data_IF_562561760422
#
_entry.id   IF_562561760422
#
_cell.length_a   1.000
_cell.length_b   1.000
_cell.length_c   1.000
_cell.angle_alpha   90.00
_cell.angle_beta   90.00
_cell.angle_gamma   90.00
#
_symmetry.space_group_name_H-M   'P 1'
#
loop_
_entity.id
_entity.type
_entity.pdbx_description
1 polymer ?
#
# COMPACT_ATOMS: atom_id res chain seq x y z
N UNK A 1 4.54 5.50 24.23
CA UNK A 1 5.41 3.94 24.28
C UNK A 1 5.31 3.43 25.44
N UNK A 2 4.48 3.99 26.78
CA UNK A 2 4.35 3.74 27.84
C UNK A 2 3.27 3.01 28.30
N UNK A 3 1.96 2.98 27.42
CA UNK A 3 0.37 2.15 27.89
C UNK A 3 0.24 1.09 27.22
N UNK A 4 0.86 0.90 26.06
CA UNK A 4 0.64 -0.29 25.09
C UNK A 4 1.78 -1.73 25.72
N UNK A 5 2.73 -1.54 26.60
CA UNK A 5 3.61 -2.18 27.03
C UNK A 5 2.91 -3.24 28.24
N UNK A 6 1.68 -2.86 28.78
CA UNK A 6 1.72 -3.50 30.09
C UNK A 6 0.12 -4.35 29.52
N UNK A 7 -0.05 -5.20 28.80
CA UNK A 7 -0.71 -6.43 28.31
C UNK A 7 -0.47 -7.78 28.08
N UNK A 8 -0.29 -8.13 29.67
CA UNK A 8 0.55 -9.28 30.17
C UNK A 8 0.55 -10.65 29.32
N UNK A 9 1.04 -10.09 28.16
CA UNK A 9 1.39 -11.54 27.28
C UNK A 9 2.60 -12.43 28.06
N UNK A 10 2.93 -13.22 28.88
CA UNK A 10 4.00 -14.00 29.13
C UNK A 10 5.07 -14.31 28.38
N UNK A 11 6.27 -13.90 28.34
CA UNK A 11 7.65 -14.33 27.86
C UNK A 11 7.39 -16.03 27.58
N UNK A 12 7.18 -16.59 26.22
CA UNK A 12 7.83 -17.72 25.76
C UNK A 12 8.79 -18.13 25.61
N UNK A 13 9.47 -18.96 26.01
CA UNK A 13 11.04 -19.72 25.39
C UNK A 13 10.84 -21.12 24.67
N UNK A 14 11.05 -21.41 23.50
CA UNK A 14 10.77 -22.74 22.91
C UNK A 14 10.64 -22.41 21.34
N UNK A 15 11.82 -21.90 20.64
CA UNK A 15 11.86 -21.56 19.56
C UNK A 15 12.48 -22.99 18.83
N UNK A 16 11.44 -23.72 18.37
CA UNK A 16 11.73 -24.80 17.85
C UNK A 16 12.19 -25.12 16.44
N UNK A 17 12.28 -23.75 15.51
CA UNK A 17 12.98 -23.66 14.12
C UNK A 17 12.88 -22.31 13.46
N UNK A 18 14.14 -22.02 12.96
CA UNK A 18 14.05 -20.97 11.79
C UNK A 18 14.61 -21.18 10.86
N UNK A 19 13.51 -20.34 9.84
CA UNK A 19 14.08 -20.58 8.54
C UNK A 19 13.58 -19.36 7.73
N UNK A 20 14.25 -18.72 7.04
CA UNK A 20 14.34 -17.72 6.70
C UNK A 20 13.14 -16.34 7.25
N UNK A 21 12.59 -16.10 6.84
CA UNK A 21 12.10 -14.60 7.48
C UNK A 21 10.64 -15.64 8.65
N UNK A 22 10.95 -16.95 8.85
CA UNK A 22 9.83 -17.79 9.93
C UNK A 22 10.40 -18.45 10.80
N UNK A 23 9.84 -17.77 12.47
CA UNK A 23 10.61 -18.91 13.19
C UNK A 23 9.40 -19.64 13.71
N UNK A 24 9.40 -20.78 14.21
CA UNK A 24 8.38 -21.74 14.66
C UNK A 24 8.66 -21.57 16.17
N UNK A 25 7.35 -21.22 17.03
CA UNK A 25 7.25 -21.49 18.60
C UNK A 25 6.50 -22.48 18.96
N UNK A 26 7.18 -23.60 19.66
CA UNK A 26 6.24 -24.64 20.38
C UNK A 26 5.74 -24.47 21.71
N UNK A 27 4.48 -24.77 21.82
CA UNK A 27 3.66 -24.83 22.85
C UNK A 27 3.22 -23.70 23.07
N UNK A 28 2.22 -22.68 23.01
CA UNK A 28 1.78 -21.55 23.38
C UNK A 28 0.16 -21.71 22.99
N UNK A 29 -0.52 -21.86 24.62
CA UNK A 29 -2.07 -21.60 24.68
C UNK A 29 -2.47 -20.72 24.07
N UNK A 30 -3.63 -20.90 23.38
CA UNK A 30 -4.37 -19.51 23.27
C UNK A 30 -4.07 -18.43 22.35
N UNK A 31 -2.82 -18.64 21.77
CA UNK A 31 -2.66 -18.03 20.42
C UNK A 31 -3.32 -18.19 18.99
N UNK A 32 -3.56 -16.58 18.82
CA UNK A 32 -4.76 -16.66 17.06
C UNK A 32 -4.08 -16.20 16.26
N UNK A 33 -4.69 -16.52 14.99
CA UNK A 33 -4.00 -16.19 13.93
C UNK A 33 -3.79 -15.03 13.32
N UNK A 34 -2.99 -14.23 12.75
CA UNK A 34 -2.85 -12.72 12.59
C UNK A 34 -2.70 -12.08 13.86
N UNK A 35 -2.11 -12.48 14.56
CA UNK A 35 -1.63 -12.09 15.79
C UNK A 35 -0.42 -11.31 16.06
N UNK A 36 -0.18 -9.99 16.41
CA UNK A 36 1.18 -9.60 16.56
C UNK A 36 2.20 -10.38 17.54
N UNK A 37 3.20 -10.60 17.21
CA UNK A 37 4.18 -11.10 18.07
C UNK A 37 5.15 -10.50 18.15
N UNK A 38 6.12 -10.14 19.32
CA UNK A 38 7.61 -8.92 20.19
C UNK A 38 8.15 -10.35 20.29
N UNK A 39 9.44 -10.42 19.31
CA UNK A 39 10.16 -11.07 19.17
C UNK A 39 11.63 -10.56 20.09
N UNK A 40 12.51 -11.15 20.58
CA UNK A 40 13.96 -10.74 21.45
C UNK A 40 14.98 -11.61 21.22
N UNK A 41 15.94 -10.97 20.76
CA UNK A 41 17.07 -12.06 20.37
C UNK A 41 17.82 -11.67 21.79
N UNK A 42 19.10 -12.53 21.74
CA UNK A 42 19.93 -12.71 22.74
C UNK A 42 20.49 -11.01 23.16
N UNK A 43 20.43 -10.07 22.44
CA UNK A 43 21.14 -8.71 22.45
C UNK A 43 19.51 -7.63 23.49
N UNK A 44 18.89 -8.60 23.80
CA UNK A 44 17.64 -7.44 23.82
C UNK A 44 17.16 -6.99 22.73
N UNK A 45 17.36 -6.90 21.44
CA UNK A 45 16.61 -6.15 20.22
C UNK A 45 15.31 -6.36 19.92
N UNK A 46 14.68 -5.40 19.99
CA UNK A 46 13.27 -6.41 19.78
C UNK A 46 12.35 -6.04 18.37
N UNK A 47 12.29 -7.25 17.96
CA UNK A 47 11.12 -7.34 16.44
C UNK A 47 9.74 -7.17 16.68
N UNK A 48 9.42 -7.51 15.82
CA UNK A 48 7.67 -7.52 15.28
C UNK A 48 7.96 -8.90 14.35
N UNK A 49 6.73 -9.35 14.44
CA UNK A 49 5.80 -10.47 13.53
C UNK A 49 4.48 -10.72 13.92
N UNK A 50 3.71 -11.55 12.80
CA UNK A 50 3.07 -11.87 13.24
C UNK A 50 2.50 -13.57 12.85
N UNK A 51 1.23 -13.81 13.48
CA UNK A 51 1.43 -15.48 13.32
C UNK A 51 0.45 -16.03 12.31
N UNK A 52 1.06 -16.85 11.56
CA UNK A 52 0.75 -16.80 9.91
C UNK A 52 -0.66 -18.41 10.05
N UNK A 53 -0.05 -19.24 11.71
CA UNK A 53 -0.24 -20.68 11.26
C UNK A 53 -0.48 -20.65 12.76
N UNK A 54 -1.73 -21.47 13.31
CA UNK A 54 -1.83 -22.14 14.57
C UNK A 54 -1.53 -23.80 14.61
N UNK A 55 -0.75 -23.77 15.16
CA UNK A 55 -0.71 -25.67 15.14
C UNK A 55 -1.51 -26.04 16.88
N UNK A 56 -1.38 -27.49 16.86
CA UNK A 56 -1.85 -27.69 18.16
C UNK A 56 -0.82 -27.93 19.72
N UNK A 57 0.65 -28.15 18.89
CA UNK A 57 1.62 -28.15 19.14
C UNK A 57 2.84 -27.08 19.10
N UNK A 58 1.97 -26.05 17.85
CA UNK A 58 3.39 -24.90 17.63
C UNK A 58 2.56 -23.79 16.71
N UNK A 59 3.11 -22.51 16.77
CA UNK A 59 2.52 -21.70 16.21
C UNK A 59 3.91 -20.75 14.90
N UNK A 60 3.37 -21.02 14.03
CA UNK A 60 4.48 -20.48 13.15
C UNK A 60 4.16 -18.65 12.49
N UNK A 61 5.34 -18.14 12.93
CA UNK A 61 5.69 -16.72 13.26
C UNK A 61 6.41 -16.37 11.80
N UNK A 62 5.85 -15.18 11.33
CA UNK A 62 6.56 -14.13 10.09
C UNK A 62 6.97 -13.05 11.05
N UNK A 63 8.62 -12.57 10.72
CA UNK A 63 8.90 -12.23 11.30
C UNK A 63 9.39 -10.70 10.27
N UNK A 64 8.55 -9.74 10.49
CA UNK A 64 8.64 -8.17 9.73
C UNK A 64 9.96 -7.90 9.65
N UNK A 65 10.95 -7.81 10.08
CA UNK A 65 12.27 -7.37 10.15
C UNK A 65 13.40 -8.26 9.80
N UNK A 66 13.03 -9.38 9.60
CA UNK A 66 13.47 -10.69 9.09
C UNK A 66 14.25 -11.57 10.34
N UNK A 67 14.71 -12.60 10.30
CA UNK A 67 15.28 -13.69 11.28
C UNK A 67 16.94 -13.49 11.30
N UNK A 68 17.69 -12.94 10.52
CA UNK A 68 19.35 -12.23 10.33
C UNK A 68 19.36 -12.48 12.90
N UNK A 69 20.44 -13.04 12.79
CA UNK A 69 21.07 -13.20 14.49
C UNK A 69 19.83 -14.06 15.45
N UNK A 70 18.78 -14.19 14.99
CA UNK A 70 18.18 -14.74 16.09
C UNK A 70 18.79 -16.18 16.27
N UNK A 71 18.51 -16.94 17.28
CA UNK A 71 19.06 -18.51 17.61
C UNK A 71 18.07 -19.08 18.80
N UNK A 72 17.62 -20.13 18.32
CA UNK A 72 16.87 -20.87 18.90
C UNK A 72 17.06 -20.86 20.55
N UNK A 73 18.11 -21.08 20.96
CA UNK A 73 18.10 -21.13 22.72
C UNK A 73 18.08 -19.87 23.24
N UNK A 74 17.98 -18.74 22.72
CA UNK A 74 18.04 -17.53 23.39
C UNK A 74 17.12 -16.68 23.10
N UNK A 75 16.03 -16.97 21.63
CA UNK A 75 15.04 -15.93 21.19
C UNK A 75 14.07 -16.10 21.79
N UNK A 76 13.34 -15.12 22.63
CA UNK A 76 12.23 -14.94 22.67
C UNK A 76 11.09 -14.24 22.33
N UNK A 77 10.07 -15.19 23.23
CA UNK A 77 8.54 -14.66 21.91
C UNK A 77 7.55 -14.12 23.29
N UNK A 78 6.58 -13.69 22.42
CA UNK A 78 5.81 -12.95 23.42
C UNK A 78 4.46 -12.32 22.21
N UNK A 79 3.49 -13.57 22.59
CA UNK A 79 1.83 -13.13 21.77
C UNK A 79 1.33 -11.60 22.41
N UNK A 80 0.78 -11.26 21.67
CA UNK A 80 0.12 -9.88 21.94
C UNK A 80 -1.20 -9.54 22.08
N UNK A 81 -2.03 -10.99 21.33
CA UNK A 81 -3.48 -11.03 21.74
C UNK A 81 -4.76 -10.42 20.29
N UNK A 82 -3.73 -9.54 19.71
CA UNK A 82 -3.98 -8.36 18.91
C UNK A 82 -3.28 -8.68 17.44
N UNK A 83 -4.32 -8.33 16.41
CA UNK A 83 -3.79 -7.62 14.92
C UNK A 83 -2.55 -6.73 15.27
N UNK A 84 -1.82 -6.53 13.83
CA UNK A 84 -0.92 -5.31 13.81
C UNK A 84 -1.76 -4.11 13.41
N UNK A 85 -2.26 -2.81 14.70
CA UNK A 85 -1.93 -1.79 14.71
C UNK A 85 -1.22 -0.62 14.58
N UNK A 86 -1.94 0.15 13.57
CA UNK A 86 -0.76 1.17 13.53
C UNK A 86 -1.62 2.47 14.43
N UNK A 87 -0.80 3.93 14.56
CA UNK A 87 -1.50 4.80 15.28
C UNK A 87 -1.57 5.57 13.63
N UNK A 88 -2.79 6.44 13.93
CA UNK A 88 -3.73 7.31 12.43
C UNK A 88 -4.17 8.72 13.21
N UNK A 89 -3.30 9.38 12.39
CA UNK A 89 -3.55 11.14 13.06
C UNK A 89 -3.42 12.22 11.51
N UNK A 90 -3.96 12.87 11.13
CA UNK A 90 -3.96 13.81 10.46
C UNK A 90 -2.42 14.42 10.18
N UNK A 91 -1.73 14.62 11.57
CA UNK A 91 -0.32 15.31 11.70
C UNK A 91 0.65 13.93 10.93
N UNK A 92 0.50 13.14 10.45
CA UNK A 92 1.08 11.58 10.24
C UNK A 92 1.08 12.48 8.36
N UNK A 93 0.32 13.50 7.79
CA UNK A 93 0.79 14.27 6.38
C UNK A 93 1.81 15.25 6.40
N UNK A 94 2.53 15.61 5.54
CA UNK A 94 4.35 15.59 5.73
C UNK A 94 4.94 15.18 6.17
N UNK A 95 4.71 13.77 6.21
CA UNK A 95 6.17 13.22 7.21
C UNK A 95 6.49 12.34 6.39
N UNK A 96 7.07 11.21 6.15
CA UNK A 96 7.97 10.02 5.71
C UNK A 96 7.80 9.14 6.62
N UNK A 97 7.67 7.97 6.72
CA UNK A 97 7.38 6.73 7.28
C UNK A 97 8.32 5.49 6.43
N UNK A 98 8.80 4.40 7.46
CA UNK A 98 9.40 3.16 6.70
C UNK A 98 7.86 2.32 6.36
N UNK A 99 7.84 1.28 5.80
CA UNK A 99 6.87 0.16 5.62
C UNK A 99 5.97 -0.45 6.62
N UNK A 100 6.83 -0.18 7.68
CA UNK A 100 6.07 -0.24 9.02
C UNK A 100 5.25 0.67 9.83
N UNK A 101 5.04 1.88 8.98
CA UNK A 101 4.54 3.38 9.44
C UNK A 101 5.25 3.94 10.40
N UNK A 102 7.10 3.74 10.97
CA UNK A 102 7.69 4.58 11.71
C UNK A 102 8.43 5.04 10.91
N UNK A 103 8.37 6.41 11.59
CA UNK A 103 8.94 7.76 10.91
C UNK A 103 10.66 7.27 10.99
N UNK A 104 10.71 8.02 9.41
CA UNK A 104 12.37 8.28 8.91
C UNK A 104 12.78 9.58 8.77
N UNK A 105 11.93 10.55 9.17
CA UNK A 105 12.23 11.85 8.58
C UNK A 105 12.95 12.83 9.91
N UNK A 106 13.38 11.91 10.99
CA UNK A 106 14.24 12.55 12.05
C UNK A 106 12.71 13.05 13.06
N UNK A 107 11.89 12.90 12.73
CA UNK A 107 10.45 13.64 13.26
C UNK A 107 10.05 12.63 14.38
N UNK A 108 9.30 13.25 15.47
CA UNK A 108 8.65 11.95 16.62
C UNK A 108 7.73 11.26 16.01
N UNK A 109 7.47 10.15 16.79
CA UNK A 109 6.18 8.99 16.26
C UNK A 109 5.06 10.11 16.73
N UNK A 110 4.14 9.77 15.83
CA UNK A 110 2.63 10.82 15.74
C UNK A 110 2.07 10.86 17.19
N UNK A 111 1.85 11.90 17.84
CA UNK A 111 1.23 11.55 19.34
C UNK A 111 -0.32 11.40 18.88
N UNK A 112 -0.88 9.89 19.18
CA UNK A 112 -2.26 10.09 18.93
C UNK A 112 -2.79 8.95 20.11
N UNK A 113 -3.77 8.86 20.25
CA UNK A 113 -4.65 7.59 20.95
C UNK A 113 -5.46 6.69 19.89
N UNK A 114 -5.31 7.32 18.98
CA UNK A 114 -6.23 6.25 18.03
C UNK A 114 -5.53 5.60 17.18
N UNK A 115 -5.48 3.95 17.11
CA UNK A 115 -4.38 3.14 16.60
C UNK A 115 -5.94 1.86 15.89
N UNK A 116 -5.61 1.94 14.50
CA UNK A 116 -6.17 1.28 13.31
C UNK A 116 -5.47 -0.16 12.50
N UNK A 117 -6.38 -1.32 12.98
CA UNK A 117 -6.16 -2.46 12.24
C UNK A 117 -5.63 -2.21 10.91
N UNK A 118 -4.10 -2.62 10.74
CA UNK A 118 -3.90 -2.69 8.97
C UNK A 118 -4.44 -3.84 8.35
N UNK A 119 -5.10 -4.57 8.20
CA UNK A 119 -5.57 -5.34 7.72
C UNK A 119 -6.96 -4.94 7.09
N UNK A 120 -7.27 -3.43 7.83
CA UNK A 120 -8.75 -2.54 7.53
C UNK A 120 -9.98 -3.35 7.75
N UNK A 121 -11.25 -2.85 7.00
CA UNK A 121 -12.41 -3.24 6.89
C UNK A 121 -12.92 -3.30 5.65
N UNK A 122 -13.50 -4.22 5.20
CA UNK A 122 -14.27 -5.01 3.73
C UNK A 122 -15.05 -3.24 3.71
N UNK A 123 -15.44 -2.68 3.08
CA UNK A 123 -16.91 -1.67 2.52
C UNK A 123 -17.84 -2.30 1.78
N UNK A 124 -18.72 -2.54 3.03
CA UNK A 124 -19.88 -2.95 2.24
C UNK A 124 -20.21 -2.66 1.02
N UNK A 125 -20.22 -3.11 -0.54
CA UNK A 125 -20.93 -2.84 -1.45
C UNK A 125 -22.39 -2.21 -1.83
N UNK A 126 -23.59 -2.40 -0.77
CA UNK A 126 -24.57 -1.46 -0.37
C UNK A 126 -24.22 -0.52 0.34
N UNK A 127 -23.13 -0.12 0.76
CA UNK A 127 -22.99 1.07 1.23
C UNK A 127 -22.49 2.17 0.35
N UNK A 128 -21.70 1.56 -0.36
CA UNK A 128 -20.63 2.34 -1.64
C UNK A 128 -21.99 3.26 -2.56
N UNK A 129 -21.14 4.39 -3.05
CA UNK A 129 -21.91 5.89 -3.63
C UNK A 129 -21.39 5.45 -4.90
N UNK A 130 -22.36 5.69 -5.50
CA UNK A 130 -21.36 6.18 -7.36
C UNK A 130 -21.11 7.10 -7.53
N UNK A 131 -19.82 6.83 -7.96
CA UNK A 131 -18.98 8.58 -8.20
C UNK A 131 -19.89 9.07 -9.40
N UNK A 132 -19.27 10.77 -8.42
CA UNK A 132 -19.76 11.60 -9.77
C UNK A 132 -18.76 12.83 -9.91
N UNK A 133 -17.88 12.96 -9.35
CA UNK A 133 -16.67 13.86 -9.08
C UNK A 133 -15.06 13.24 -9.65
N UNK A 134 -14.33 14.09 -9.71
CA UNK A 134 -12.89 13.48 -10.21
C UNK A 134 -11.93 14.28 -9.81
N UNK A 135 -10.98 13.50 -9.82
CA UNK A 135 -9.32 13.99 -9.78
C UNK A 135 -8.63 14.58 -10.73
N UNK A 136 -8.70 15.85 -10.70
CA UNK A 136 -7.71 16.52 -11.84
C UNK A 136 -6.33 16.07 -11.87
N UNK A 137 -5.29 14.94 -12.55
CA UNK A 137 -3.92 15.09 -12.37
C UNK A 137 -3.26 15.70 -13.29
N UNK A 138 -3.58 16.34 -13.52
CA UNK A 138 -2.99 17.64 -14.44
C UNK A 138 -2.24 16.63 -15.51
N UNK A 139 -2.39 15.97 -15.72
CA UNK A 139 -1.79 14.88 -17.58
C UNK A 139 -2.91 14.92 -18.57
N UNK A 140 -2.80 15.90 -19.05
CA UNK A 140 -3.75 15.70 -20.24
C UNK A 140 -4.91 14.42 -21.07
N UNK A 141 -3.56 13.43 -20.92
CA UNK A 141 -3.94 12.51 -21.76
C UNK A 141 -4.87 11.31 -20.67
N UNK A 142 -4.83 11.71 -19.11
CA UNK A 142 -5.49 11.29 -18.14
C UNK A 142 -6.78 12.12 -18.56
N UNK A 143 -6.92 13.06 -18.00
CA UNK A 143 -7.60 13.83 -17.37
C UNK A 143 -8.79 14.22 -18.45
N UNK A 144 -8.47 14.36 -20.00
CA UNK A 144 -9.05 14.46 -21.54
C UNK A 144 -9.68 13.01 -21.74
N UNK A 145 -8.95 12.05 -21.67
CA UNK A 145 -9.46 10.71 -22.17
C UNK A 145 -9.47 9.49 -21.88
N UNK A 146 -8.81 9.60 -20.14
CA UNK A 146 -9.14 8.44 -19.10
C UNK A 146 -9.58 9.10 -18.04
N UNK A 147 -10.37 9.86 -17.87
CA UNK A 147 -10.66 10.88 -16.40
C UNK A 147 -10.30 9.86 -15.12
N UNK A 148 -10.15 10.11 -14.11
CA UNK A 148 -9.40 9.86 -13.09
C UNK A 148 -11.03 9.99 -12.30
N UNK A 149 -11.74 9.35 -11.40
CA UNK A 149 -13.16 9.39 -11.05
C UNK A 149 -12.48 9.17 -9.22
N UNK A 150 -13.24 9.90 -8.81
CA UNK A 150 -13.25 9.63 -7.15
C UNK A 150 -13.71 8.35 -6.71
N UNK A 151 -12.85 7.90 -5.72
CA UNK A 151 -13.07 6.58 -5.55
C UNK A 151 -13.01 5.19 -5.97
N UNK A 152 -11.81 5.51 -7.74
CA UNK A 152 -11.87 4.82 -8.32
C UNK A 152 -10.58 4.06 -8.26
N UNK A 153 -10.37 3.02 -9.01
CA UNK A 153 -9.23 2.20 -9.01
C UNK A 153 -8.83 2.16 -10.31
N UNK A 154 -7.83 3.12 -11.09
CA UNK A 154 -7.01 3.47 -12.08
C UNK A 154 -5.66 2.79 -12.03
N UNK A 155 -5.47 1.83 -12.43
CA UNK A 155 -4.08 1.21 -12.30
C UNK A 155 -3.34 1.90 -13.60
N UNK A 156 -1.77 2.05 -13.29
CA UNK A 156 -0.89 2.20 -14.62
C UNK A 156 0.16 1.47 -14.77
N UNK A 157 -0.05 0.54 -16.01
CA UNK A 157 0.72 -0.12 -16.69
C UNK A 157 1.80 0.34 -17.55
N UNK A 158 2.83 0.10 -16.53
CA UNK A 158 4.12 0.31 -16.65
C UNK A 158 4.93 -0.88 -17.88
N UNK A 159 5.61 -0.69 -18.55
CA UNK A 159 6.61 -1.50 -19.20
C UNK A 159 8.15 -0.79 -18.17
N UNK A 160 9.41 -2.53 -18.19
CA UNK A 160 10.96 -1.80 -17.72
C UNK A 160 11.41 -0.79 -18.29
N UNK A 161 11.65 0.14 -17.37
CA UNK A 161 13.12 1.21 -18.25
C UNK A 161 11.95 2.63 -18.52
N UNK A 162 10.61 2.41 -18.66
CA UNK A 162 9.21 3.32 -18.51
C UNK A 162 9.10 4.34 -17.31
N UNK A 163 8.97 5.54 -17.67
CA UNK A 163 9.26 6.67 -16.74
C UNK A 163 8.13 6.76 -15.93
N UNK A 164 7.64 5.52 -15.33
CA UNK A 164 6.59 5.63 -14.58
C UNK A 164 6.42 6.34 -13.31
N UNK A 165 7.66 6.14 -12.58
CA UNK A 165 8.33 7.36 -10.99
C UNK A 165 8.23 8.63 -11.68
N UNK A 166 8.48 9.20 -13.33
CA UNK A 166 8.23 10.59 -13.29
C UNK A 166 6.83 10.93 -12.78
N UNK A 167 6.07 9.79 -13.75
CA UNK A 167 4.57 9.93 -13.87
C UNK A 167 3.92 9.85 -13.09
N UNK A 168 4.31 9.08 -12.03
CA UNK A 168 3.57 9.46 -10.50
C UNK A 168 4.28 10.42 -9.92
N UNK A 169 5.00 10.74 -9.95
CA UNK A 169 5.75 11.79 -8.99
C UNK A 169 5.01 13.29 -9.39
N UNK A 170 4.56 13.26 -10.83
CA UNK A 170 3.83 14.40 -11.61
C UNK A 170 2.69 14.36 -11.43
N UNK A 171 1.79 13.39 -10.64
CA UNK A 171 0.51 13.67 -10.56
C UNK A 171 0.83 13.87 -9.51
N UNK A 172 1.48 13.04 -8.34
CA UNK A 172 1.11 13.14 -7.04
C UNK A 172 1.49 15.41 -6.38
N UNK A 173 2.43 15.76 -7.63
CA UNK A 173 2.21 17.17 -7.27
C UNK A 173 1.30 18.19 -7.74
N UNK A 174 0.36 17.60 -9.10
CA UNK A 174 -0.17 18.24 -9.26
C UNK A 174 -2.02 17.95 -9.32
N UNK A 175 -2.14 17.17 -8.70
CA UNK A 175 -3.30 16.50 -8.29
C UNK A 175 -4.28 17.01 -7.49
N UNK A 176 -5.38 17.78 -8.11
CA UNK A 176 -6.07 18.59 -7.30
C UNK A 176 -7.31 17.39 -7.41
N UNK A 177 -8.88 18.49 -6.87
CA UNK A 177 -9.79 18.11 -6.39
C UNK A 177 -10.79 18.64 -7.69
N UNK A 178 -11.43 17.84 -8.64
CA UNK A 178 -12.00 18.22 -10.11
C UNK A 178 -12.68 19.91 -9.97
N UNK A 179 -12.47 21.05 -10.21
CA UNK A 179 -13.11 22.20 -10.32
C UNK A 179 -14.48 22.45 -11.30
N UNK A 180 -15.76 22.83 -10.95
CA UNK A 180 -16.44 23.38 -11.81
C UNK A 180 -16.29 24.29 -13.21
N UNK A 181 -16.89 23.51 -13.99
CA UNK A 181 -16.19 24.39 -15.62
C UNK A 181 -16.41 25.91 -15.37
N UNK A 182 -14.78 26.91 -15.78
CA UNK A 182 -14.83 27.92 -15.82
C UNK A 182 -14.14 28.34 -14.24
N UNK A 183 -13.90 27.17 -13.10
CA UNK A 183 -13.27 27.59 -12.19
C UNK A 183 -11.72 27.14 -11.44
N UNK A 184 -11.21 27.89 -10.79
CA UNK A 184 -10.03 27.40 -11.21
C UNK A 184 -9.67 25.69 -9.80
N UNK A 185 -9.15 25.57 -10.20
CA UNK A 185 -8.94 23.96 -9.37
C UNK A 185 -8.53 24.24 -7.74
N UNK A 186 -9.03 24.85 -6.46
CA UNK A 186 -8.73 24.95 -5.05
C UNK A 186 -7.39 23.64 -4.56
N UNK A 187 -6.69 24.23 -3.98
CA UNK A 187 -5.89 23.46 -3.18
C UNK A 187 -6.94 23.53 -1.90
N UNK A 188 -7.42 22.29 -1.83
CA UNK A 188 -8.62 21.98 -0.87
C UNK A 188 -7.59 21.42 0.28
N UNK A 189 -8.09 21.92 1.70
CA UNK A 189 -7.64 21.20 2.85
C UNK A 189 -8.11 20.15 3.23
N UNK A 190 -9.28 19.05 2.52
CA UNK A 190 -10.03 17.90 2.44
C UNK A 190 -9.83 17.21 1.53
N UNK A 191 -8.11 17.11 0.53
CA UNK A 191 -7.76 16.39 0.04
C UNK A 191 -6.44 16.56 0.01
N UNK A 192 -6.13 15.28 0.97
CA UNK A 192 -4.95 14.51 1.09
C UNK A 192 -4.05 13.26 0.05
N UNK A 193 -2.51 13.00 -0.06
CA UNK A 193 -2.45 11.86 -0.79
C UNK A 193 -1.34 10.96 0.01
N UNK A 194 -1.46 9.72 0.05
CA UNK A 194 -0.99 8.84 0.55
C UNK A 194 -0.32 7.78 -0.38
N UNK A 195 1.17 8.09 -0.29
CA UNK A 195 2.11 7.48 -1.46
C UNK A 195 2.68 6.46 -0.85
N UNK A 196 2.79 5.17 -1.29
CA UNK A 196 3.60 4.22 -0.52
C UNK A 196 4.12 3.93 -1.93
N UNK A 197 5.82 3.49 -1.20
CA UNK A 197 6.43 2.89 -2.47
C UNK A 197 6.81 0.72 -1.79
N UNK A 198 7.22 0.38 -2.54
CA UNK A 198 7.12 -0.78 -2.39
C UNK A 198 8.61 -1.43 -3.22
N UNK A 199 9.93 -1.72 -2.49
CA UNK A 199 10.58 -2.72 -3.00
C UNK A 199 11.57 -0.93 -4.04
N UNK A 200 11.45 -0.37 -3.67
CA UNK A 200 12.51 0.60 -4.53
C UNK A 200 13.92 0.92 -4.20
N UNK A 201 14.58 1.06 -5.28
CA UNK A 201 15.92 1.81 -4.70
C UNK A 201 15.72 3.20 -4.26
N UNK A 202 17.04 3.02 -3.36
CA UNK A 202 17.57 4.11 -2.58
C UNK A 202 17.42 5.46 -3.50
N UNK A 203 18.04 5.79 -4.47
CA UNK A 203 17.79 6.83 -5.03
C UNK A 203 16.22 6.83 -5.61
N UNK A 204 15.59 6.33 -6.32
CA UNK A 204 14.32 6.40 -6.24
C UNK A 204 13.41 7.11 -5.33
N UNK A 205 13.90 6.26 -3.86
CA UNK A 205 12.70 6.70 -3.02
C UNK A 205 13.39 8.54 -2.50
N UNK A 206 14.98 8.55 -2.25
CA UNK A 206 15.21 10.11 -2.07
C UNK A 206 14.38 10.78 -3.79
N UNK A 207 14.88 10.62 -4.64
CA UNK A 207 13.74 11.08 -5.78
C UNK A 207 12.64 11.47 -5.32
N UNK A 208 11.77 10.71 -5.26
CA UNK A 208 10.58 11.16 -4.53
C UNK A 208 9.98 11.87 -3.51
N UNK A 209 10.92 12.04 -2.80
CA UNK A 209 11.03 12.39 -1.04
C UNK A 209 11.48 14.09 -1.41
N UNK A 210 12.84 14.69 -2.71
CA UNK A 210 13.01 15.47 -2.49
C UNK A 210 11.92 16.05 -3.72
N UNK A 211 11.50 15.24 -4.84
CA UNK A 211 10.36 16.05 -5.77
C UNK A 211 9.46 16.54 -4.93
N UNK A 212 8.71 16.02 -3.84
CA UNK A 212 7.53 16.39 -3.32
C UNK A 212 7.84 17.41 -2.04
N UNK A 213 9.29 17.41 -1.42
CA UNK A 213 9.27 18.53 -0.44
C UNK A 213 9.88 19.98 -1.58
N UNK A 214 10.55 19.54 -2.53
CA UNK A 214 10.78 20.75 -3.08
C UNK A 214 9.73 21.61 -3.99
N UNK A 215 8.45 20.88 -4.63
CA UNK A 215 7.63 21.52 -4.68
C UNK A 215 6.10 22.25 -3.67
N UNK A 216 6.32 21.75 -2.09
CA UNK A 216 5.68 21.80 -1.19
C UNK A 216 4.53 21.13 -1.50
N UNK A 217 4.43 19.87 -1.82
CA UNK A 217 3.70 19.05 -2.42
C UNK A 217 3.52 18.03 -0.80
N UNK A 218 4.59 18.01 -0.13
CA UNK A 218 4.68 17.25 1.01
C UNK A 218 4.27 17.33 2.24
N UNK A 219 3.53 18.69 2.20
CA UNK A 219 2.47 18.98 2.99
C UNK A 219 1.45 18.38 3.70
N UNK A 220 0.56 17.75 2.36
CA UNK A 220 -0.26 17.34 2.13
C UNK A 220 -0.49 15.56 1.61
N UNK A 221 0.91 15.46 1.65
CA UNK A 221 1.63 13.93 1.29
C UNK A 221 2.22 13.29 2.85
N UNK A 222 1.42 11.78 3.32
CA UNK A 222 2.37 10.73 4.11
C UNK A 222 3.04 10.48 2.91
N UNK A 223 3.97 10.06 3.13
CA UNK A 223 4.93 8.64 2.49
C UNK A 223 5.23 7.45 3.36
N UNK A 224 4.97 6.25 2.40
CA UNK A 224 5.61 5.50 3.14
C UNK A 224 6.43 4.08 2.19
N UNK A 225 7.41 3.99 2.87
CA UNK A 225 8.68 3.59 1.53
C UNK A 225 9.53 2.23 2.31
N UNK A 226 9.37 0.92 1.52
CA UNK A 226 9.92 0.11 1.75
C UNK A 226 10.97 0.03 0.57
N UNK A 227 12.35 0.08 0.67
CA UNK A 227 13.29 0.11 0.17
C UNK A 227 13.74 -1.61 -0.61
N UNK A 228 15.02 -1.63 -1.76
CA UNK A 228 14.76 -2.73 -2.10
C UNK A 228 15.22 -3.54 -1.72
N UNK A 229 16.46 -3.08 -0.59
CA UNK A 229 17.37 -4.07 0.74
C UNK A 229 16.40 -4.38 2.13
N UNK A 230 15.10 -4.26 1.94
CA UNK A 230 14.16 -3.77 3.17
C UNK A 230 13.82 -5.60 2.85
N UNK A 231 13.15 -6.57 4.82
CA UNK A 231 12.88 -7.62 4.21
C UNK A 231 11.78 -7.75 3.25
N UNK A 232 11.10 -8.38 2.42
CA UNK A 232 9.63 -9.19 1.68
C UNK A 232 8.76 -8.87 2.28
N UNK A 233 9.09 -9.48 3.50
CA UNK A 233 7.41 -9.26 4.60
C UNK A 233 7.21 -8.12 4.90
N UNK A 234 7.66 -7.27 5.33
CA UNK A 234 7.68 -5.55 5.02
C UNK A 234 6.80 -4.83 3.99
N UNK A 235 7.82 -5.26 2.99
CA UNK A 235 6.55 -5.02 2.05
C UNK A 235 5.12 -5.67 1.87
N UNK A 236 5.10 -6.53 2.10
CA UNK A 236 3.56 -6.84 1.90
C UNK A 236 2.84 -6.43 3.40
N UNK A 237 3.41 -5.53 4.17
CA UNK A 237 2.92 -4.37 4.89
C UNK A 237 2.63 -3.72 4.25
N UNK A 238 3.37 -2.94 3.85
CA UNK A 238 3.25 -1.31 3.42
C UNK A 238 2.42 -1.01 3.07
N UNK A 239 1.42 -1.68 2.15
CA UNK A 239 0.44 -0.80 1.17
C UNK A 239 -0.35 -1.34 2.22
N UNK A 240 -0.55 -1.83 3.07
CA UNK A 240 -1.69 -1.98 3.67
C UNK A 240 -1.62 -0.97 4.84
N UNK A 241 -0.93 -0.68 5.78
CA UNK A 241 -0.37 0.59 6.78
C UNK A 241 -0.76 1.54 5.67
N UNK A 242 -0.26 2.22 4.74
CA UNK A 242 -1.06 3.34 3.81
C UNK A 242 -2.54 3.53 3.39
N UNK A 243 -3.18 2.25 3.11
CA UNK A 243 -4.20 2.00 3.26
C UNK A 243 -5.33 2.35 4.48
N UNK A 244 -4.51 1.89 5.58
CA UNK A 244 -5.36 2.11 7.42
C UNK A 244 -5.34 3.25 7.36
N UNK A 245 -4.14 4.23 6.98
CA UNK A 245 -4.19 5.49 7.14
C UNK A 245 -5.11 6.51 6.08
N UNK A 246 -5.19 6.22 4.77
CA UNK A 246 -6.26 6.70 3.73
C UNK A 246 -7.79 6.09 4.18
N UNK A 247 -8.44 5.13 5.06
CA UNK A 247 -9.38 4.65 5.78
C UNK A 247 -9.51 5.90 6.85
N UNK A 248 -8.54 5.96 7.89
CA UNK A 248 -9.15 6.78 8.72
C UNK A 248 -9.08 8.49 8.02
N UNK A 249 -8.30 8.90 7.19
CA UNK A 249 -8.39 10.22 6.25
C UNK A 249 -9.96 10.64 5.95
N UNK A 250 -10.17 9.30 5.37
CA UNK A 250 -11.26 9.94 4.11
C UNK A 250 -12.71 9.39 4.99
N UNK A 251 -12.45 8.18 5.86
CA UNK A 251 -13.98 7.90 6.28
C UNK A 251 -14.18 7.83 7.94
N UNK A 252 -13.56 8.77 8.81
CA UNK A 252 -13.43 9.32 10.11
C UNK A 252 -13.25 10.57 9.92
N UNK A 253 -11.93 11.48 8.88
CA UNK A 253 -12.27 13.20 8.68
C UNK A 253 -12.76 13.35 7.67
N UNK A 254 -13.19 12.49 6.91
CA UNK A 254 -14.22 13.26 5.83
C UNK A 254 -13.22 13.68 4.24
N UNK A 255 -11.71 13.13 4.26
CA UNK A 255 -10.86 13.88 3.26
C UNK A 255 -11.39 13.17 2.06
N UNK A 256 -11.12 13.52 1.03
CA UNK A 256 -10.67 13.23 0.11
C UNK A 256 -9.62 12.29 -0.58
N UNK A 257 -8.84 11.37 -0.29
CA UNK A 257 -7.85 10.90 -0.25
C UNK A 257 -7.21 9.84 -1.77
N UNK A 258 -6.03 10.61 -2.36
CA UNK A 258 -5.35 9.67 -3.75
C UNK A 258 -4.56 9.20 -3.31
N UNK A 259 -4.38 7.42 -3.30
CA UNK A 259 -3.34 6.62 -2.97
C UNK A 259 -2.54 6.00 -3.94
N UNK A 260 -1.48 6.20 -4.33
CA UNK A 260 -0.51 6.31 -5.24
C UNK A 260 0.35 4.49 -4.39
N UNK A 261 0.09 3.74 -5.09
CA UNK A 261 1.01 2.76 -4.59
C UNK A 261 1.99 2.06 -5.89
N UNK A 262 3.07 1.71 -5.37
CA UNK A 262 4.39 1.37 -6.58
C UNK A 262 5.39 1.16 -5.97
N UNK A 263 6.03 -0.09 -6.57
CA UNK A 263 5.44 -1.16 -7.79
C UNK A 263 4.59 -2.20 -7.00
N UNK A 264 3.80 -2.43 -7.32
CA UNK A 264 2.68 -3.44 -7.48
C UNK A 264 3.68 -5.02 -7.93
N UNK A 265 4.29 -4.82 -8.82
CA UNK A 265 4.95 -5.34 -9.24
C UNK A 265 5.65 -6.48 -7.77
N UNK A 266 6.69 -5.23 -7.48
CA UNK A 266 7.39 -5.85 -6.66
C UNK A 266 6.65 -6.47 -5.13
N UNK A 267 5.85 -5.72 -5.12
CA UNK A 267 4.77 -6.65 -3.80
C UNK A 267 4.21 -7.88 -4.13
N UNK A 268 4.03 -8.04 -5.26
CA UNK A 268 3.62 -9.86 -6.08
C UNK A 268 4.83 -10.40 -5.95
N UNK A 269 5.51 -10.10 -6.08
CA UNK A 269 6.91 -10.86 -6.29
C UNK A 269 7.88 -11.19 -4.70
N UNK A 270 7.62 -10.15 -3.82
CA UNK A 270 7.69 -10.24 -2.42
C UNK A 270 6.24 -11.38 -1.96
N UNK A 271 5.20 -11.43 -2.35
CA UNK A 271 4.10 -12.59 -2.45
C UNK A 271 4.49 -13.65 -2.60
N UNK A 272 4.92 -13.75 -3.99
CA UNK A 272 5.77 -15.38 -4.54
C UNK A 272 6.65 -15.78 -3.54
N UNK A 273 7.65 -14.69 -3.00
CA UNK A 273 8.96 -15.18 -2.62
C UNK A 273 8.58 -15.78 -1.35
N UNK A 274 7.68 -15.00 -0.30
CA UNK A 274 7.08 -15.70 0.95
C UNK A 274 6.09 -17.13 0.72
N UNK A 275 5.72 -17.13 -0.19
CA UNK A 275 4.98 -18.42 -0.22
C UNK A 275 5.44 -19.52 -0.69
N UNK A 276 6.42 -19.16 -1.54
CA UNK A 276 7.61 -20.34 -1.59
C UNK A 276 8.24 -20.76 -0.59
N UNK A 277 8.33 -19.80 0.26
CA UNK A 277 9.18 -20.07 1.59
C UNK A 277 8.35 -20.93 2.53
N UNK A 278 7.09 -20.96 2.31
CA UNK A 278 6.16 -21.72 3.29
C UNK A 278 6.06 -23.08 2.83
N UNK A 279 6.33 -23.25 0.99
CA UNK A 279 6.10 -24.64 0.65
C UNK A 279 4.51 -24.25 0.02
N UNK A 280 4.11 -23.46 -0.35
CA UNK A 280 2.79 -23.56 -0.92
C UNK A 280 2.91 -23.65 -1.89
N UNK A 281 1.58 -24.83 -2.32
CA UNK A 281 1.70 -25.00 -3.45
C UNK A 281 1.71 -23.61 -4.87
N UNK A 282 2.28 -23.61 -5.59
CA UNK A 282 2.85 -22.73 -6.60
C UNK A 282 1.28 -22.60 -7.71
N UNK A 283 0.62 -21.54 -8.34
CA UNK A 283 -0.50 -21.61 -9.29
C UNK A 283 0.80 -20.71 -10.59
N UNK A 284 -0.46 -20.26 -11.63
CA UNK A 284 0.27 -19.33 -12.56
C UNK A 284 1.51 -18.61 -12.60
N UNK A 285 2.86 -18.92 -13.42
CA UNK A 285 4.24 -18.46 -13.05
C UNK A 285 4.92 -18.40 -11.92
N UNK A 286 4.47 -19.42 -11.10
CA UNK A 286 4.82 -19.34 -9.25
C UNK A 286 4.28 -18.60 -8.37
N UNK A 287 3.47 -18.25 -8.58
CA UNK A 287 2.53 -17.09 -8.00
C UNK A 287 1.56 -17.92 -7.03
N UNK A 288 1.57 -17.44 -5.77
CA UNK A 288 0.45 -18.06 -4.80
C UNK A 288 -1.22 -18.39 -5.70
N UNK A 289 -1.83 -19.54 -5.34
CA UNK A 289 -3.20 -19.57 -5.70
C UNK A 289 -4.20 -17.97 -5.68
N UNK A 290 -3.75 -17.31 -4.35
CA UNK A 290 -4.55 -16.26 -3.40
C UNK A 290 -3.95 -14.98 -4.23
N UNK A 291 -3.16 -14.90 -5.11
CA UNK A 291 -2.96 -13.68 -5.51
C UNK A 291 -3.58 -12.92 -6.03
N UNK A 292 -5.11 -12.91 -6.53
CA UNK A 292 -6.75 -12.53 -7.11
C UNK A 292 -7.02 -11.56 -5.50
N UNK A 293 -7.23 -12.59 -4.51
CA UNK A 293 -7.80 -12.33 -3.42
C UNK A 293 -7.11 -11.57 -2.50
N UNK A 294 -5.64 -11.79 -2.74
CA UNK A 294 -5.06 -10.52 -1.67
C UNK A 294 -4.74 -9.22 -2.52
N UNK A 295 -4.60 -9.15 -3.77
CA UNK A 295 -4.56 -7.89 -4.36
C UNK A 295 -5.73 -7.10 -4.36
N UNK A 296 -6.97 -8.02 -4.27
CA UNK A 296 -8.74 -7.54 -4.01
C UNK A 296 -8.57 -7.25 -2.56
N UNK A 297 -8.37 -7.80 -1.32
CA UNK A 297 -7.97 -7.26 -0.52
C UNK A 297 -7.59 -5.89 -0.32
N UNK A 298 -6.91 -5.29 -1.09
CA UNK A 298 -6.04 -4.00 -1.15
C UNK A 298 -6.47 -2.68 -1.90
N UNK A 299 -7.31 -3.60 -3.01
CA UNK A 299 -8.02 -2.39 -4.21
C UNK A 299 -9.33 -2.08 -3.69
N UNK A 300 -9.71 -3.45 -3.34
CA UNK A 300 -11.30 -2.65 -3.08
C UNK A 300 -11.38 -2.33 -1.31
N UNK A 301 -10.01 -1.09 -0.81
CA UNK A 301 -10.43 -0.75 0.22
C UNK A 301 -10.67 0.90 -0.27
N UNK A 302 -10.86 0.79 -1.59
CA UNK A 302 -11.29 2.49 -2.65
C UNK A 302 -12.56 2.33 -2.23
N UNK A 303 -13.36 3.36 -2.58
CA UNK A 303 -14.68 4.24 -2.38
C UNK A 303 -14.97 5.16 -1.98
N UNK A 304 -15.92 5.69 -2.04
CA UNK A 304 -16.91 6.31 -1.49
C UNK A 304 -18.12 5.94 -0.80
N UNK A 305 -18.36 5.79 0.41
CA UNK A 305 -19.47 5.05 1.26
C UNK A 305 -20.59 6.26 1.75
N UNK A 306 -21.55 5.71 1.88
CA UNK A 306 -22.72 6.56 2.03
C UNK A 306 -22.69 7.31 3.73
N UNK A 307 -21.84 6.82 4.45
CA UNK A 307 -22.08 7.39 5.95
C UNK A 307 -20.62 8.53 5.78
N UNK A 308 -19.72 8.43 5.51
CA UNK A 308 -18.48 9.75 4.80
C UNK A 308 -18.43 10.87 3.52
N UNK A 309 -18.05 12.04 3.53
CA UNK A 309 -18.08 12.82 2.37
C UNK A 309 -16.58 12.32 1.75
N UNK A 310 -16.14 12.14 2.38
CA UNK A 310 -14.94 11.46 2.21
C UNK A 310 -14.53 10.49 1.10
N UNK A 311 -13.63 9.92 0.45
CA UNK A 311 -13.63 8.95 -0.39
C UNK A 311 -11.67 8.36 -0.65
N UNK A 312 -11.69 7.27 -0.92
CA UNK A 312 -10.07 6.52 -1.41
C UNK A 312 -10.40 6.74 -2.74
N UNK A 313 -9.66 6.98 -3.62
CA UNK A 313 -9.16 6.91 -4.87
C UNK A 313 -8.10 6.15 -5.33
N UNK A 314 -7.65 5.27 -5.62
CA UNK A 314 -6.40 4.43 -6.05
C UNK A 314 -6.11 4.51 -7.56
N UNK A 315 -4.43 4.99 -7.42
CA UNK A 315 -3.57 4.59 -8.57
C UNK A 315 -2.57 3.63 -8.55
N UNK A 316 -2.84 2.22 -8.50
CA UNK A 316 -1.84 1.27 -8.39
C UNK A 316 -0.66 1.28 -9.61
N UNK A 317 0.48 1.10 -9.54
CA UNK A 317 1.35 1.39 -10.43
C UNK A 317 2.12 0.22 -10.51
N UNK A 318 2.32 -0.74 -11.60
CA UNK A 318 2.83 -1.81 -12.05
C UNK A 318 3.61 -1.75 -13.18
N UNK A 319 4.93 -3.15 -12.88
CA UNK A 319 5.66 -2.77 -14.42
C UNK A 319 5.54 -4.48 -14.83
N UNK A 320 4.94 -4.37 -15.95
CA UNK A 320 4.55 -5.65 -16.85
C UNK A 320 5.91 -6.24 -17.25
N UNK A 321 5.96 -7.37 -16.75
CA UNK A 321 7.75 -8.62 -17.03
C UNK A 321 7.29 -8.71 -18.45
N UNK A 322 8.56 -8.21 -19.15
CA UNK A 322 8.71 -8.48 -20.46
C UNK A 322 7.84 -7.79 -21.32
N UNK A 323 6.76 -6.65 -20.80
CA UNK A 323 5.59 -6.22 -21.57
C UNK A 323 4.42 -6.94 -21.83
N UNK A 324 4.77 -8.18 -20.95
CA UNK A 324 3.30 -8.60 -21.09
C UNK A 324 2.49 -8.52 -20.23
N UNK A 325 0.99 -7.86 -20.94
CA UNK A 325 0.09 -7.59 -20.50
C UNK A 325 -1.04 -8.81 -19.51
N UNK A 326 -0.57 -10.23 -20.05
CA UNK A 326 -1.30 -10.67 -19.92
C UNK A 326 -0.55 -12.18 -18.90
N UNK A 327 0.25 -11.45 -18.35
CA UNK A 327 1.05 -11.77 -17.22
C UNK A 327 0.14 -11.61 -15.86
N UNK A 328 0.39 -12.58 -14.92
CA UNK A 328 -0.49 -12.68 -13.82
C UNK A 328 -0.93 -11.63 -12.91
N UNK A 329 0.09 -10.60 -12.93
CA UNK A 329 0.21 -9.14 -12.07
C UNK A 329 -0.85 -8.23 -12.66
N UNK A 330 -0.85 -8.01 -13.82
CA UNK A 330 -1.32 -7.20 -14.52
C UNK A 330 -2.65 -7.37 -15.25
N UNK A 331 -2.91 -8.32 -15.48
CA UNK A 331 -3.89 -9.67 -15.92
C UNK A 331 -5.42 -9.55 -14.49
N UNK A 332 -4.55 -9.82 -13.21
CA UNK A 332 -5.38 -9.89 -12.40
C UNK A 332 -5.71 -8.59 -11.66
N UNK A 333 -4.50 -7.58 -11.65
CA UNK A 333 -4.97 -6.02 -11.31
C UNK A 333 -6.45 -5.68 -12.44
N UNK A 334 -6.21 -5.79 -13.93
CA UNK A 334 -7.20 -5.38 -14.88
C UNK A 334 -8.39 -6.05 -14.23
N UNK A 335 -8.98 -7.62 -13.84
CA UNK A 335 -10.22 -8.03 -12.95
C UNK A 335 -10.87 -7.09 -12.00
N UNK A 336 -9.71 -6.76 -11.33
CA UNK A 336 -10.14 -6.21 -9.85
C UNK A 336 -10.58 -4.19 -9.98
N UNK A 337 -10.24 -3.96 -10.97
CA UNK A 337 -9.85 -2.21 -11.44
C UNK A 337 -10.88 -2.05 -12.48
N UNK A 338 -10.94 -1.22 -12.31
CA UNK A 338 -11.95 0.07 -13.30
C UNK A 338 -11.23 0.30 -14.36
N UNK A 339 -10.53 -0.41 -15.29
CA UNK A 339 -9.76 0.39 -15.86
C UNK A 339 -8.29 0.24 -15.99
N UNK A 340 -7.61 0.88 -16.89
CA UNK A 340 -6.03 0.87 -17.02
C UNK A 340 -5.62 2.32 -17.83
N UNK A 341 -4.57 2.77 -16.83
CA UNK A 341 -3.68 3.16 -18.26
C UNK A 341 -2.57 2.60 -18.77
N UNK A 342 -1.98 2.78 -20.04
CA UNK A 342 -0.75 1.68 -20.12
C UNK A 342 0.11 2.60 -21.15
N UNK A 343 1.29 2.06 -20.33
CA UNK A 343 2.40 3.06 -20.83
C UNK A 343 2.88 2.38 -22.52
N UNK A 344 3.89 3.13 -23.28
CA UNK A 344 4.51 2.31 -24.43
C UNK A 344 5.81 3.03 -24.78
N UNK A 345 6.48 1.65 -25.52
CA UNK A 345 7.82 2.09 -25.60
C UNK A 345 8.37 2.59 -26.53
N UNK A 346 7.15 2.59 -27.54
CA UNK A 346 7.69 3.13 -29.13
C UNK A 346 6.77 5.36 -28.82
N UNK A 347 6.25 4.81 -28.04
CA UNK A 347 6.12 6.71 -28.17
C UNK A 347 6.89 7.26 -26.79
N UNK A 348 7.54 6.61 -26.31
CA UNK A 348 8.54 7.28 -25.10
C UNK A 348 9.99 6.73 -26.14
N UNK A 349 10.30 6.06 -27.39
CA UNK A 349 11.44 6.36 -28.14
C UNK A 349 11.23 7.67 -29.05
N UNK A 350 10.45 7.97 -29.12
CA UNK A 350 9.69 9.00 -30.08
C UNK A 350 9.60 10.42 -29.18
N UNK A 351 10.30 10.37 -28.04
CA UNK A 351 10.35 11.43 -26.53
C UNK A 351 9.17 11.68 -26.25
N UNK A 352 8.02 11.25 -26.59
CA UNK A 352 6.49 11.77 -26.17
C UNK A 352 6.28 11.39 -25.24
N UNK A 353 6.17 12.56 -23.79
CA UNK A 353 6.37 12.31 -22.58
C UNK A 353 4.53 12.94 -21.90
N UNK A 354 3.69 12.17 -21.13
CA UNK A 354 3.83 11.28 -20.69
C UNK A 354 4.04 10.33 -22.22
N UNK A 355 4.59 8.73 -21.76
CA UNK A 355 3.89 7.88 -23.36
C UNK A 355 3.08 7.29 -23.21
N UNK A 356 1.62 7.55 -22.84
CA UNK A 356 0.85 7.13 -22.56
C UNK A 356 0.11 6.53 -23.65
N UNK A 357 -0.29 5.32 -23.68
CA UNK A 357 -1.57 4.53 -25.45
C UNK A 357 -2.24 4.54 -25.13
N UNK A 358 -3.19 5.93 -25.42
CA UNK A 358 -4.43 5.91 -25.41
C UNK A 358 -5.36 5.15 -25.49
N UNK A 359 -5.23 4.56 -27.29
CA UNK A 359 -6.17 3.90 -27.50
C UNK A 359 -6.20 2.41 -26.68
N UNK A 360 -5.02 1.69 -26.29
CA UNK A 360 -5.55 0.63 -25.00
C UNK A 360 -5.47 1.01 -23.75
N UNK A 361 -5.55 2.07 -23.67
CA UNK A 361 -6.02 3.04 -21.56
C UNK A 361 -7.70 3.09 -21.67
N UNK A 362 -8.19 2.80 -20.85
CA UNK A 362 -9.36 3.09 -20.24
C UNK A 362 -9.79 3.19 -19.15
N UNK A 363 -10.79 4.42 -19.10
CA UNK A 363 -11.38 4.24 -17.54
C UNK A 363 -13.01 4.55 -17.91
N UNK A 364 -13.37 2.92 -17.14
CA UNK A 364 -14.73 2.85 -17.12
C UNK A 364 -15.74 3.73 -16.63
N UNK A 365 -15.19 4.46 -15.63
CA UNK A 365 -16.42 4.78 -14.72
C UNK A 365 -16.02 6.73 -15.05
N UNK A 366 -15.50 6.93 -16.07
CA UNK A 366 -15.19 8.10 -17.14
C UNK A 366 -16.49 8.82 -17.28
N UNK A 367 -17.46 8.27 -17.73
CA UNK A 367 -19.06 8.78 -18.57
C UNK A 367 -19.69 9.28 -17.46
N UNK A 368 -19.37 8.80 -16.38
CA UNK A 368 -20.41 8.92 -14.65
C UNK A 368 -19.62 9.97 -13.97
N UNK A 369 -18.64 10.31 -14.01
CA UNK A 369 -17.32 11.20 -13.64
C UNK A 369 -17.40 12.62 -14.00
N UNK A 370 -17.71 13.05 -15.08
CA UNK A 370 -17.54 14.10 -15.72
C UNK A 370 -18.74 14.87 -15.52
N UNK A 371 -20.33 14.42 -15.30
CA UNK A 371 -21.00 15.30 -14.84
C UNK A 371 -21.85 15.85 -16.60
N UNK A 372 -22.99 16.22 -16.49
CA UNK A 372 -23.59 16.74 -17.33
C UNK A 372 -23.03 17.98 -17.75
N UNK A 373 -22.62 18.70 -18.57
CA UNK A 373 -22.16 19.61 -19.19
C UNK A 373 -20.55 19.85 -19.04
N UNK A 374 -19.94 18.39 -18.97
CA UNK A 374 -18.38 18.72 -19.50
C UNK A 374 -17.99 17.74 -20.37
N UNK A 375 -18.94 18.25 -21.94
CA UNK A 375 -18.45 16.90 -22.74
C UNK A 375 -18.04 18.26 -24.35
#
# INVERSE_FOLDING_TARGET
MSELQDRGGQWAVGVARIEGPIVVVQSVAGVRYDEVVEIRDAQGRLRRGRVLEVGEEAAVVEVFAGTTGLSIDSTRVRFLGQPLHIPVTEEMLGRVFDGMGVPIDNGPQPLTNRYADVNGKPVNPTARVYPRDYIQTGISAIDGMNTLVMGQKLPIFSGSGLAHDQLATQIVRQATLGAPAGEEPAQSEEFAIIFAAMGVKHDVARHFRNAFADSGALNRVAMFLNLADDPPVERLVTPRVALTLAEYLAFERGMHVLVVLTDMTNYCEALRQISNIRGEVPSRKGYPGYLYSDLASLYERTGRIKSSDGSITQIPILTMPNDDITHPVPDLTGYITEGQIVLNHNLARQDIYPPIAVLPSLSRLMKDGIGEGHT
#
